data_IF_327692852774
#
_entry.id   IF_327692852774
#
_cell.length_a   1.000
_cell.length_b   1.000
_cell.length_c   1.000
_cell.angle_alpha   90.00
_cell.angle_beta   90.00
_cell.angle_gamma   90.00
#
_symmetry.space_group_name_H-M   'P 1'
#
loop_
_entity.id
_entity.type
_entity.pdbx_description
1 polymer ?
#
# COMPACT_ATOMS: atom_id res chain seq x y z
N UNK A 1 9.10 -12.20 8.71
CA UNK A 1 8.31 -10.97 9.06
C UNK A 1 7.08 -11.25 8.51
N UNK A 2 6.07 -11.45 9.39
CA UNK A 2 4.33 -11.70 9.01
C UNK A 2 4.03 -10.35 8.70
N UNK A 3 2.48 -10.47 8.40
CA UNK A 3 1.60 -9.21 7.84
C UNK A 3 1.60 -8.32 8.95
N UNK A 4 2.10 -7.13 9.32
CA UNK A 4 1.92 -6.27 10.17
C UNK A 4 1.80 -4.76 9.97
N UNK A 5 0.23 -4.37 9.92
CA UNK A 5 -0.18 -3.12 9.65
C UNK A 5 0.90 -1.79 10.12
N UNK A 6 1.14 -1.90 11.71
CA UNK A 6 1.82 -1.00 12.47
C UNK A 6 2.91 -0.20 11.72
N UNK A 7 3.77 -1.09 10.98
CA UNK A 7 4.42 -0.68 10.26
C UNK A 7 4.45 0.56 8.75
N UNK A 8 3.56 0.52 9.08
CA UNK A 8 3.08 2.04 8.01
C UNK A 8 3.16 3.20 8.44
N UNK A 9 4.17 4.09 8.07
CA UNK A 9 4.59 5.34 8.34
C UNK A 9 3.89 6.35 7.35
N UNK A 10 3.07 7.01 8.08
CA UNK A 10 2.33 8.37 7.53
C UNK A 10 3.12 9.40 7.59
N UNK A 11 3.20 10.28 6.32
CA UNK A 11 3.72 11.47 6.46
C UNK A 11 3.15 13.13 6.00
N UNK A 12 2.56 14.07 7.38
CA UNK A 12 1.56 14.58 6.90
C UNK A 12 2.13 15.49 5.73
N UNK A 13 0.94 15.87 4.39
CA UNK A 13 1.16 16.33 3.79
C UNK A 13 1.55 18.06 3.54
N UNK A 14 1.33 18.75 4.88
CA UNK A 14 1.98 20.36 4.67
C UNK A 14 0.66 21.33 4.14
N UNK A 15 -0.17 21.02 3.79
CA UNK A 15 -1.09 22.02 3.88
C UNK A 15 -0.38 23.52 3.26
N UNK A 16 -0.54 23.75 1.92
CA UNK A 16 -0.23 25.23 1.70
C UNK A 16 -2.13 25.83 1.41
N UNK A 17 -2.23 27.01 1.95
CA UNK A 17 -3.67 27.15 1.93
C UNK A 17 -4.04 27.56 -0.03
N UNK A 18 -3.99 26.65 -0.23
CA UNK A 18 -4.24 26.47 -1.37
C UNK A 18 -5.02 25.70 -2.42
N UNK A 19 -6.19 25.47 -3.24
CA UNK A 19 -6.78 24.31 -3.28
C UNK A 19 -6.39 23.87 -4.49
N UNK A 20 -5.82 22.18 -4.33
CA UNK A 20 -4.96 21.22 -5.02
C UNK A 20 -5.68 20.41 -5.40
N UNK A 21 -5.89 20.34 -7.19
CA UNK A 21 -6.24 19.31 -7.80
C UNK A 21 -5.25 17.98 -8.12
N UNK A 22 -5.91 16.61 -8.40
CA UNK A 22 -4.47 15.89 -8.42
C UNK A 22 -4.86 14.50 -7.35
N UNK A 23 -3.60 13.59 -7.43
CA UNK A 23 -3.57 12.11 -6.68
C UNK A 23 -2.34 11.79 -7.13
N UNK A 24 -1.74 11.24 -6.07
CA UNK A 24 -0.59 10.11 -6.00
C UNK A 24 -1.23 9.12 -6.43
N UNK A 25 -0.79 8.45 -7.97
CA UNK A 25 -1.06 7.05 -8.48
C UNK A 25 0.77 6.64 -8.04
N UNK A 26 -0.08 5.30 -7.56
CA UNK A 26 1.18 4.14 -6.95
C UNK A 26 1.01 2.73 -7.22
N UNK A 27 2.16 2.07 -8.05
CA UNK A 27 2.35 1.09 -8.56
C UNK A 27 3.40 0.08 -8.22
N UNK A 28 2.98 -0.72 -7.44
CA UNK A 28 3.44 -2.24 -6.70
C UNK A 28 3.63 -3.24 -7.59
N UNK A 29 4.70 -3.39 -8.12
CA UNK A 29 5.23 -4.72 -9.15
C UNK A 29 5.25 -5.34 -8.09
N UNK A 30 5.77 -5.79 -6.88
CA UNK A 30 5.98 -7.10 -5.87
C UNK A 30 5.00 -7.18 -5.03
N UNK A 31 3.34 -7.12 -5.44
CA UNK A 31 2.51 -7.68 -4.77
C UNK A 31 2.09 -9.50 -5.14
N UNK A 32 2.41 -9.79 -3.26
CA UNK A 32 2.16 -11.76 -3.64
C UNK A 32 1.69 -11.70 -2.29
N UNK A 33 0.85 -12.82 -2.31
CA UNK A 33 -0.04 -12.89 -1.26
C UNK A 33 -0.56 -14.76 -1.62
N UNK A 34 -1.15 -15.51 -0.27
CA UNK A 34 -1.21 -17.03 -0.81
C UNK A 34 -2.73 -16.68 -0.69
N UNK A 35 -3.65 -17.73 -1.49
CA UNK A 35 -4.68 -18.14 -1.57
C UNK A 35 -5.27 -18.90 -0.40
N UNK A 36 -6.46 -19.53 -0.51
CA UNK A 36 -7.04 -20.36 0.69
C UNK A 36 -6.19 -21.68 0.82
N UNK A 37 -5.55 -22.04 -0.51
CA UNK A 37 -5.17 -23.76 -0.29
C UNK A 37 -3.72 -23.41 0.04
N UNK A 38 -3.10 -21.83 0.48
CA UNK A 38 -1.61 -21.61 0.31
C UNK A 38 -0.72 -21.43 -0.47
N UNK A 39 -1.13 -21.01 -1.60
CA UNK A 39 -0.68 -21.12 -3.14
C UNK A 39 0.08 -20.12 -3.01
N UNK A 40 1.47 -19.38 -3.46
CA UNK A 40 1.33 -18.11 -4.04
C UNK A 40 0.28 -17.88 -4.96
N UNK A 41 0.31 -16.60 -5.20
CA UNK A 41 -0.32 -15.46 -5.92
C UNK A 41 0.02 -14.39 -5.97
N UNK A 42 0.56 -13.97 -7.45
CA UNK A 42 0.99 -12.77 -7.74
C UNK A 42 0.29 -11.17 -8.30
N UNK A 43 0.71 -10.65 -8.06
CA UNK A 43 -0.42 -9.40 -8.98
C UNK A 43 0.93 -7.98 -8.70
N UNK A 44 0.07 -6.91 -9.55
CA UNK A 44 0.45 -5.51 -10.55
C UNK A 44 -0.71 -4.71 -8.93
N UNK A 45 -0.13 -3.91 -7.69
CA UNK A 45 -1.26 -3.17 -6.75
C UNK A 45 -0.83 -1.73 -7.76
N UNK A 46 -2.40 -1.40 -8.19
CA UNK A 46 -2.71 0.23 -8.66
C UNK A 46 -3.48 0.62 -7.72
N UNK A 47 -2.91 2.09 -7.13
CA UNK A 47 -3.62 2.56 -6.06
C UNK A 47 -3.81 4.03 -6.10
N UNK A 48 -4.78 4.68 -6.05
CA UNK A 48 -4.68 6.45 -6.11
C UNK A 48 -5.10 6.90 -4.82
N UNK A 49 -4.57 7.74 -4.47
CA UNK A 49 -4.95 8.54 -2.73
C UNK A 49 -4.79 10.10 -3.48
N UNK A 50 -5.81 10.88 -3.31
CA UNK A 50 -6.20 12.19 -3.78
C UNK A 50 -5.47 12.71 -3.02
N UNK A 51 -4.85 14.06 -3.66
CA UNK A 51 -4.06 15.01 -3.22
C UNK A 51 -4.49 15.60 -2.01
N UNK A 52 -6.11 15.45 -1.40
CA UNK A 52 -6.74 16.45 -0.53
C UNK A 52 -6.57 15.69 0.94
N UNK A 53 -5.85 14.12 0.74
CA UNK A 53 -5.63 13.05 1.83
C UNK A 53 -4.77 14.07 2.48
N UNK A 54 -4.78 14.08 4.09
CA UNK A 54 -3.88 14.53 4.78
C UNK A 54 -2.83 14.03 5.41
N UNK A 55 -2.38 13.28 4.92
CA UNK A 55 -0.82 12.00 4.65
C UNK A 55 -0.72 11.66 3.62
N UNK A 56 0.38 11.31 3.35
CA UNK A 56 1.10 10.55 2.37
C UNK A 56 1.49 9.38 2.98
N UNK A 57 1.85 7.92 2.41
CA UNK A 57 2.29 7.00 2.90
C UNK A 57 4.03 7.17 2.12
N UNK A 58 5.25 6.72 3.39
CA UNK A 58 6.15 6.54 2.91
C UNK A 58 6.22 5.23 2.54
N UNK A 59 7.36 5.43 1.17
CA UNK A 59 7.17 4.62 0.22
C UNK A 59 8.47 2.96 0.46
N UNK A 60 8.91 3.15 1.78
CA UNK A 60 9.54 1.76 2.37
C UNK A 60 8.81 1.04 3.22
N UNK A 61 7.90 1.94 4.10
CA UNK A 61 7.05 1.52 5.33
C UNK A 61 5.98 0.73 4.23
N UNK A 62 5.08 1.00 2.94
CA UNK A 62 4.41 0.72 2.20
C UNK A 62 5.40 -0.87 1.62
N UNK A 63 6.02 -0.83 1.40
CA UNK A 63 6.87 -1.84 0.64
C UNK A 63 7.16 -2.77 1.46
N UNK A 64 7.22 -2.13 2.73
CA UNK A 64 7.67 -3.43 3.85
C UNK A 64 5.79 -4.10 4.50
N UNK A 65 5.15 -3.60 4.27
CA UNK A 65 3.33 -3.54 4.81
C UNK A 65 3.20 -4.58 3.37
N UNK A 66 3.43 -4.16 2.46
CA UNK A 66 2.76 -5.10 0.95
C UNK A 66 3.66 -6.39 0.61
N UNK A 67 4.73 -6.40 1.20
CA UNK A 67 5.42 -7.52 1.09
C UNK A 67 5.24 -8.58 2.49
N UNK A 68 4.30 -8.27 3.78
CA UNK A 68 3.97 -8.70 4.61
C UNK A 68 2.84 -10.13 4.51
N UNK A 69 2.31 -9.29 3.28
CA UNK A 69 1.32 -10.01 2.57
C UNK A 69 1.86 -11.09 1.91
N UNK A 70 2.85 -11.37 2.07
CA UNK A 70 3.05 -12.52 0.85
C UNK A 70 3.64 -14.18 1.82
N UNK A 71 2.79 -14.08 2.93
CA UNK A 71 2.50 -15.54 3.66
C UNK A 71 1.30 -15.37 4.38
N UNK A 72 0.29 -14.31 4.05
CA UNK A 72 -1.21 -14.37 4.41
C UNK A 72 -2.34 -14.97 3.25
N UNK A 73 -3.04 -15.99 3.79
CA UNK A 73 -4.30 -16.06 2.92
C UNK A 73 -5.48 -15.52 2.80
N UNK A 74 -5.67 -14.88 1.56
CA UNK A 74 -7.12 -14.55 1.25
C UNK A 74 -7.98 -15.30 0.42
N UNK A 75 -9.12 -15.01 0.75
CA UNK A 75 -10.09 -15.45 -0.05
C UNK A 75 -10.69 -15.68 -1.16
N UNK A 76 -10.04 -14.39 -1.90
CA UNK A 76 -10.71 -13.99 -3.33
C UNK A 76 -9.40 -13.20 -3.71
N UNK A 77 -8.49 -13.04 -5.06
CA UNK A 77 -8.28 -12.01 -5.62
C UNK A 77 -9.02 -10.89 -5.01
#
# INVERSE_FOLDING_TARGET
>A
QGYDPSVLFLVERGHPNVPMYGFDLWRSYELAWLNKKGRPCIGILEMICPCQSRNIVESKSMKLYLHGLSNESFDSP
#
